data_IF_451933821007
#
_entry.id   IF_451933821007
#
_cell.length_a   1.000
_cell.length_b   1.000
_cell.length_c   1.000
_cell.angle_alpha   90.00
_cell.angle_beta   90.00
_cell.angle_gamma   90.00
#
_symmetry.space_group_name_H-M   'P 1'
#
loop_
_entity.id
_entity.type
_entity.pdbx_description
1 polymer ?
#
# COMPACT_ATOMS: atom_id res chain seq x y z
N UNK A 1 -9.12 19.20 13.91
CA UNK A 1 -10.24 18.02 13.37
C UNK A 1 -9.52 17.19 12.46
N UNK A 2 -7.93 17.54 11.82
CA UNK A 2 -6.91 16.26 11.71
C UNK A 2 -5.91 17.08 12.16
N UNK A 3 -4.37 16.45 12.27
CA UNK A 3 -2.95 16.88 12.70
C UNK A 3 -1.64 16.87 11.73
N UNK A 4 -2.19 16.72 10.58
CA UNK A 4 -1.21 16.50 9.46
C UNK A 4 -1.20 17.78 8.70
N UNK A 5 0.51 18.78 8.06
CA UNK A 5 -0.08 18.98 7.34
C UNK A 5 -0.05 18.96 5.63
N UNK A 6 -1.32 19.60 4.94
CA UNK A 6 -1.66 19.22 3.39
C UNK A 6 -0.28 20.45 2.86
N UNK A 7 0.19 21.23 3.23
CA UNK A 7 1.27 21.88 2.51
C UNK A 7 2.28 21.06 2.61
N UNK A 8 2.41 20.83 3.20
CA UNK A 8 3.54 20.12 3.73
C UNK A 8 4.17 18.72 2.67
N UNK A 9 1.98 17.98 2.86
CA UNK A 9 2.38 16.95 2.05
C UNK A 9 2.63 17.61 0.74
N UNK A 10 1.72 18.29 0.07
CA UNK A 10 1.71 18.43 -1.09
C UNK A 10 3.44 18.81 -1.81
N UNK A 11 4.06 19.83 -1.40
CA UNK A 11 5.52 19.91 -1.28
C UNK A 11 6.25 18.89 -1.11
N UNK A 12 6.12 17.82 -0.27
CA UNK A 12 6.78 16.60 -0.41
C UNK A 12 6.51 16.01 -1.31
N UNK A 13 5.69 15.62 -1.98
CA UNK A 13 4.91 15.01 -3.27
C UNK A 13 5.89 16.24 -4.48
N UNK A 14 6.07 17.43 -4.43
CA UNK A 14 6.47 17.70 -5.78
C UNK A 14 8.60 17.69 -5.48
N UNK A 15 8.75 17.83 -4.24
CA UNK A 15 10.11 17.03 -3.85
C UNK A 15 10.54 15.85 -4.08
N UNK A 16 9.31 14.70 -4.07
CA UNK A 16 9.37 13.70 -4.98
C UNK A 16 9.15 13.25 -6.21
N UNK A 17 8.32 14.37 -6.53
CA UNK A 17 8.20 13.86 -8.36
C UNK A 17 8.55 13.34 -9.44
N UNK A 18 10.19 12.87 -9.18
CA UNK A 18 10.58 11.88 -10.22
C UNK A 18 9.72 10.63 -9.22
N UNK A 19 9.89 10.28 -8.31
CA UNK A 19 9.23 9.08 -7.58
C UNK A 19 8.03 8.48 -7.90
N UNK A 20 6.83 10.15 -7.83
CA UNK A 20 6.16 10.05 -8.47
C UNK A 20 5.78 9.44 -10.05
N UNK A 21 6.53 9.74 -11.36
CA UNK A 21 6.53 9.70 -12.42
C UNK A 21 7.31 8.54 -12.63
N UNK A 22 8.04 7.92 -11.56
CA UNK A 22 8.31 6.64 -12.06
C UNK A 22 7.45 5.77 -11.63
N UNK A 23 6.85 5.84 -10.33
CA UNK A 23 5.35 5.32 -9.93
C UNK A 23 4.39 4.98 -11.12
N UNK A 24 3.98 6.32 -11.82
CA UNK A 24 2.99 6.46 -12.65
C UNK A 24 3.35 5.40 -14.07
N UNK A 25 4.77 5.48 -14.58
CA UNK A 25 5.62 4.33 -15.46
C UNK A 25 5.08 3.16 -15.42
N UNK A 26 5.59 2.59 -13.42
CA UNK A 26 5.25 1.16 -13.35
C UNK A 26 3.71 0.72 -13.34
N UNK A 27 2.97 1.99 -13.10
CA UNK A 27 0.95 1.60 -12.42
C UNK A 27 0.42 1.42 -14.04
N UNK A 28 1.12 2.64 -14.61
CA UNK A 28 0.36 2.54 -16.64
C UNK A 28 0.70 1.56 -17.08
N UNK A 29 2.04 1.12 -16.71
CA UNK A 29 2.85 0.02 -17.84
C UNK A 29 2.19 -1.44 -17.13
N UNK A 30 1.30 -1.65 -16.02
CA UNK A 30 0.63 -2.89 -15.79
C UNK A 30 -0.36 -2.75 -16.29
N UNK A 31 -1.01 -1.29 -15.98
CA UNK A 31 -2.49 -1.28 -17.13
C UNK A 31 -2.39 -1.43 -18.14
N UNK A 32 -1.23 -0.79 -19.15
CA UNK A 32 -1.40 -0.70 -20.64
C UNK A 32 -1.06 -2.61 -21.12
N UNK A 33 -0.45 -3.67 -19.89
CA UNK A 33 -0.13 -4.80 -20.05
C UNK A 33 -0.93 -5.60 -19.94
N UNK A 34 -2.40 -4.98 -19.40
CA UNK A 34 -3.12 -6.09 -18.87
C UNK A 34 -4.09 -5.70 -20.49
N UNK A 35 -4.69 -4.78 -20.62
CA UNK A 35 -5.01 -4.24 -21.74
C UNK A 35 -4.66 -4.71 -23.38
N UNK A 36 -3.25 -4.85 -23.20
CA UNK A 36 -2.43 -5.42 -24.47
C UNK A 36 -2.98 -6.93 -24.36
N UNK A 37 -2.94 -7.71 -22.73
CA UNK A 37 -2.39 -9.10 -22.79
C UNK A 37 -4.16 -9.63 -23.11
N UNK A 38 -5.01 -8.63 -22.25
CA UNK A 38 -6.51 -9.45 -22.89
C UNK A 38 -6.40 -9.03 -24.09
N UNK A 39 -6.65 -7.86 -24.53
CA UNK A 39 -6.52 -7.44 -26.29
C UNK A 39 -6.16 -8.60 -27.10
N UNK A 40 -5.27 -8.77 -27.04
CA UNK A 40 -4.36 -9.90 -27.43
C UNK A 40 -4.99 -11.12 -27.55
N UNK A 41 -5.32 -11.36 -26.50
CA UNK A 41 -5.95 -13.14 -26.29
C UNK A 41 -7.38 -12.88 -26.54
N UNK A 42 -8.02 -12.41 -26.71
CA UNK A 42 -9.17 -11.72 -27.25
C UNK A 42 -8.84 -12.17 -29.23
N UNK A 43 -8.29 -11.30 -29.43
CA UNK A 43 -8.25 -11.26 -30.73
C UNK A 43 -7.43 -12.75 -31.80
N UNK A 44 -6.59 -13.18 -30.83
CA UNK A 44 -6.28 -14.76 -30.90
C UNK A 44 -7.61 -15.65 -30.93
N UNK A 45 -8.41 -15.82 -29.61
CA UNK A 45 -9.33 -16.06 -29.34
C UNK A 45 -10.78 -16.24 -30.86
N UNK A 46 -10.39 -15.19 -31.32
CA UNK A 46 -11.96 -14.44 -32.65
C UNK A 46 -10.93 -15.09 -33.61
N UNK A 47 -9.97 -14.84 -34.25
CA UNK A 47 -9.40 -15.41 -35.06
C UNK A 47 -9.33 -17.38 -35.19
N UNK A 48 -9.09 -18.02 -34.11
CA UNK A 48 -9.35 -19.37 -34.14
C UNK A 48 -10.49 -20.18 -34.30
N UNK A 49 -11.71 -19.33 -33.71
CA UNK A 49 -13.08 -19.66 -33.55
C UNK A 49 -13.88 -19.17 -34.76
N UNK A 50 -13.38 -18.03 -35.48
CA UNK A 50 -14.34 -16.89 -36.03
C UNK A 50 -14.94 -18.00 -37.67
N UNK A 51 -14.22 -19.27 -37.90
CA UNK A 51 -14.88 -20.08 -38.64
C UNK A 51 -15.98 -20.66 -38.64
N UNK A 52 -16.29 -21.01 -37.38
CA UNK A 52 -17.72 -21.28 -36.76
C UNK A 52 -18.93 -20.58 -36.67
N UNK A 53 -20.28 -20.86 -36.85
CA UNK A 53 -21.15 -19.79 -37.64
C UNK A 53 -21.73 -19.05 -35.95
N UNK A 54 -21.72 -19.46 -34.84
CA UNK A 54 -21.73 -18.88 -33.56
C UNK A 54 -19.78 -18.82 -32.62
N UNK A 55 -19.12 -19.03 -33.19
CA UNK A 55 -17.82 -19.11 -32.40
C UNK A 55 -16.93 -18.03 -32.27
N UNK A 56 -16.75 -17.02 -32.71
CA UNK A 56 -16.17 -15.86 -32.94
C UNK A 56 -16.57 -15.33 -31.41
N UNK A 57 -17.36 -14.68 -31.33
CA UNK A 57 -17.73 -14.22 -30.12
C UNK A 57 -17.47 -14.70 -28.79
N UNK A 58 -17.66 -15.87 -28.80
CA UNK A 58 -17.42 -16.89 -27.62
C UNK A 58 -15.75 -17.36 -27.45
N UNK A 59 -15.15 -17.39 -28.36
CA UNK A 59 -13.63 -17.38 -28.40
C UNK A 59 -12.95 -16.23 -28.06
N UNK A 60 -13.56 -15.25 -28.43
CA UNK A 60 -12.73 -13.99 -28.51
C UNK A 60 -12.79 -13.66 -26.95
N UNK A 61 -14.27 -14.10 -25.86
CA UNK A 61 -14.50 -13.89 -24.55
C UNK A 61 -13.30 -14.72 -24.10
N UNK A 62 -13.22 -16.02 -24.48
CA UNK A 62 -12.26 -17.25 -23.21
C UNK A 62 -10.73 -16.78 -23.97
N UNK A 63 -10.72 -16.14 -25.03
CA UNK A 63 -9.40 -15.80 -25.23
C UNK A 63 -8.93 -14.72 -24.41
N UNK A 64 -9.72 -13.73 -24.22
CA UNK A 64 -9.60 -12.17 -23.32
C UNK A 64 -9.32 -12.85 -22.09
N UNK A 65 -10.03 -13.72 -21.32
CA UNK A 65 -10.28 -14.57 -19.91
C UNK A 65 -8.77 -15.09 -19.99
N UNK A 66 -8.29 -15.51 -20.99
CA UNK A 66 -7.28 -16.45 -21.06
C UNK A 66 -5.77 -15.17 -20.57
N UNK A 67 -6.13 -14.39 -22.17
CA UNK A 67 -5.06 -13.70 -21.70
C UNK A 67 -4.56 -12.47 -20.46
N UNK A 68 -6.12 -12.11 -19.70
CA UNK A 68 -6.30 -11.47 -18.79
C UNK A 68 -5.39 -12.45 -17.35
N UNK A 69 -6.14 -13.44 -17.19
CA UNK A 69 -5.52 -14.83 -16.51
C UNK A 69 -3.56 -14.83 -16.48
N UNK A 70 -3.18 -14.92 -17.57
CA UNK A 70 -2.05 -15.05 -17.90
C UNK A 70 -1.32 -14.01 -17.54
N UNK A 71 -1.74 -12.74 -17.74
CA UNK A 71 -1.07 -11.33 -17.17
C UNK A 71 -1.22 -11.33 -15.61
N UNK A 72 -2.48 -11.74 -15.27
CA UNK A 72 -2.33 -11.79 -13.26
C UNK A 72 -1.60 -12.74 -12.91
N UNK A 73 -1.24 -13.87 -13.68
CA UNK A 73 -0.13 -15.16 -13.03
C UNK A 73 1.25 -14.15 -13.21
N UNK A 74 1.73 -13.22 -14.36
CA UNK A 74 2.85 -12.61 -14.51
C UNK A 74 3.43 -11.85 -13.42
N UNK A 75 1.78 -10.94 -13.11
CA UNK A 75 1.83 -10.13 -12.55
C UNK A 75 2.21 -10.49 -10.99
N UNK A 76 1.67 -11.44 -10.57
CA UNK A 76 1.82 -12.49 -9.34
C UNK A 76 3.23 -12.39 -8.85
N UNK A 77 3.72 -12.73 -9.81
CA UNK A 77 5.05 -12.96 -9.09
C UNK A 77 6.01 -11.69 -9.30
N UNK A 78 5.28 -10.27 -10.50
CA UNK A 78 6.41 -9.09 -10.43
C UNK A 78 6.26 -8.35 -9.64
N UNK A 79 4.90 -8.64 -8.66
CA UNK A 79 4.34 -7.66 -8.11
C UNK A 79 5.21 -7.52 -6.71
N UNK A 80 6.11 -8.50 -6.14
CA UNK A 80 6.38 -8.53 -4.66
C UNK A 80 8.26 -7.48 -5.05
N UNK A 81 8.46 -7.99 -6.45
CA UNK A 81 9.66 -7.49 -6.68
C UNK A 81 9.53 -6.15 -7.52
N UNK A 82 8.62 -5.59 -8.15
CA UNK A 82 8.55 -4.51 -8.40
C UNK A 82 7.82 -3.27 -7.64
N UNK A 83 6.57 -3.62 -7.24
CA UNK A 83 5.48 -2.37 -6.66
C UNK A 83 5.71 -2.61 -5.31
N UNK A 84 6.52 -3.42 -4.30
CA UNK A 84 7.24 -3.30 -2.97
C UNK A 84 8.16 -2.38 -2.91
N UNK A 85 9.28 -2.94 -3.36
CA UNK A 85 10.54 -1.86 -3.12
C UNK A 85 10.28 -0.44 -3.57
N UNK A 86 9.42 -0.54 -5.56
CA UNK A 86 9.54 1.61 -5.48
C UNK A 86 8.60 1.73 -4.45
N UNK A 87 7.49 1.38 -3.73
CA UNK A 87 7.23 1.60 -2.26
C UNK A 87 7.69 1.94 -1.16
N UNK A 88 9.04 1.36 -0.55
CA UNK A 88 9.78 1.20 0.22
C UNK A 88 10.67 2.52 -0.11
N UNK A 89 11.38 2.17 -1.61
CA UNK A 89 12.12 3.61 -1.76
C UNK A 89 11.67 4.72 -1.90
N UNK A 90 10.22 5.08 -2.02
CA UNK A 90 9.67 6.36 -1.87
C UNK A 90 9.47 6.59 -0.68
N UNK A 91 9.33 5.68 0.34
CA UNK A 91 8.81 6.13 2.07
C UNK A 91 10.20 6.25 2.31
N UNK A 92 11.38 5.90 2.03
CA UNK A 92 12.83 6.19 2.52
C UNK A 92 13.24 7.35 2.15
N UNK A 93 12.53 8.14 1.27
CA UNK A 93 12.80 9.25 0.47
C UNK A 93 11.32 10.25 1.45
N UNK A 94 10.74 9.49 1.34
CA UNK A 94 9.80 10.55 2.07
C UNK A 94 10.21 10.90 3.02
N UNK A 95 10.81 9.73 4.15
CA UNK A 95 11.84 9.73 5.59
C UNK A 95 12.77 11.14 5.25
N UNK A 96 12.98 11.12 4.85
CA UNK A 96 14.75 12.04 4.35
C UNK A 96 13.95 13.65 4.57
N UNK A 97 13.14 13.60 3.41
CA UNK A 97 12.54 14.86 3.53
C UNK A 97 11.84 15.52 4.65
N UNK A 98 10.40 14.70 5.39
CA UNK A 98 10.23 15.10 6.48
C UNK A 98 11.56 15.42 7.44
N UNK A 99 12.69 14.63 7.63
CA UNK A 99 13.86 15.16 8.34
C UNK A 99 14.44 16.19 8.55
N UNK A 100 14.14 16.62 7.40
CA UNK A 100 15.00 17.84 6.66
C UNK A 100 16.34 17.73 5.91
N UNK A 101 16.46 16.16 5.70
CA UNK A 101 17.94 16.00 5.10
C UNK A 101 18.13 15.93 3.92
N UNK A 102 19.25 16.43 3.27
CA UNK A 102 19.42 16.77 1.65
C UNK A 102 19.08 15.33 1.07
N UNK A 103 18.68 15.48 -0.26
CA UNK A 103 17.85 14.59 -0.83
C UNK A 103 18.79 14.84 -2.68
N UNK A 104 19.19 13.98 -3.34
CA UNK A 104 19.43 14.45 -4.53
C UNK A 104 18.17 14.74 -5.38
N UNK A 105 18.33 15.43 -6.39
CA UNK A 105 17.23 15.97 -7.24
C UNK A 105 17.28 15.25 -8.18
N UNK A 106 16.01 15.03 -9.09
CA UNK A 106 15.96 14.52 -10.27
C UNK A 106 16.01 12.92 -10.24
N UNK A 107 16.51 12.34 -11.19
CA UNK A 107 16.38 10.63 -11.30
C UNK A 107 17.06 10.11 -10.56
N UNK A 108 18.21 10.68 -9.72
CA UNK A 108 19.52 10.41 -8.83
C UNK A 108 18.14 9.89 -7.73
N UNK A 109 17.42 10.24 -7.06
CA UNK A 109 16.30 10.40 -6.22
C UNK A 109 16.32 9.14 -6.13
N UNK A 110 15.94 8.25 -7.11
CA UNK A 110 15.71 6.65 -7.35
C UNK A 110 16.68 5.87 -6.83
N UNK A 111 17.70 6.03 -7.03
CA UNK A 111 18.96 4.92 -6.50
C UNK A 111 19.47 5.02 -5.75
N UNK A 112 19.65 6.48 -5.02
CA UNK A 112 19.88 6.84 -4.11
C UNK A 112 18.68 6.03 -2.59
N UNK A 113 16.97 6.67 -2.78
CA UNK A 113 16.62 5.60 -1.74
C UNK A 113 16.46 4.10 -1.80
N UNK A 114 16.78 3.67 -3.29
CA UNK A 114 16.96 2.20 -3.18
C UNK A 114 18.22 1.70 -2.27
N UNK A 115 19.45 2.40 -2.78
CA UNK A 115 20.47 2.31 -1.90
C UNK A 115 20.64 2.22 0.22
N UNK A 116 19.77 3.53 0.37
CA UNK A 116 19.28 3.61 1.77
C UNK A 116 18.83 2.16 1.86
N UNK A 117 17.53 1.81 1.36
CA UNK A 117 16.88 0.64 1.88
C UNK A 117 17.95 -0.68 1.52
N UNK A 118 18.51 -0.68 0.64
CA UNK A 118 19.76 -1.61 0.44
C UNK A 118 20.53 -2.16 1.39
N UNK A 119 21.68 -0.90 2.08
CA UNK A 119 22.39 -0.60 3.17
C UNK A 119 22.07 -0.85 4.18
N UNK A 120 20.65 -0.31 4.55
CA UNK A 120 20.30 -1.05 6.16
C UNK A 120 19.42 -2.09 6.05
N UNK A 121 19.03 -3.02 4.80
CA UNK A 121 18.35 -4.06 4.88
C UNK A 121 18.76 -4.87 4.04
N UNK A 122 19.75 -5.42 4.41
CA UNK A 122 20.71 -6.13 3.66
C UNK A 122 20.29 -7.63 2.78
N UNK A 123 19.23 -7.74 3.50
CA UNK A 123 18.36 -8.59 2.18
C UNK A 123 17.14 -8.02 2.42
N UNK A 124 16.53 -7.60 0.82
CA UNK A 124 15.26 -6.94 0.66
C UNK A 124 13.75 -7.65 1.24
N UNK A 125 14.29 -9.08 1.44
CA UNK A 125 13.23 -9.88 2.08
C UNK A 125 12.94 -10.00 3.49
N UNK A 126 14.26 -9.24 4.30
CA UNK A 126 14.01 -8.94 5.72
C UNK A 126 12.78 -7.96 5.72
N UNK A 127 12.72 -6.42 5.33
CA UNK A 127 11.71 -5.06 5.60
C UNK A 127 10.53 -5.93 4.86
N UNK A 128 10.41 -7.19 3.90
CA UNK A 128 9.23 -7.45 3.38
C UNK A 128 8.75 -8.09 4.26
N UNK A 129 9.51 -9.23 4.93
CA UNK A 129 8.84 -10.32 5.67
C UNK A 129 8.21 -9.25 7.04
N UNK A 130 9.08 -8.18 7.83
CA UNK A 130 8.54 -7.66 8.90
C UNK A 130 7.54 -6.54 8.53
N UNK A 131 7.04 -6.38 7.67
CA UNK A 131 5.47 -5.58 6.49
C UNK A 131 4.99 -6.40 6.99
N UNK A 132 5.13 -8.19 6.41
CA UNK A 132 4.12 -9.11 6.23
C UNK A 132 3.41 -8.98 7.79
N UNK A 133 4.75 -8.89 8.90
CA UNK A 133 4.27 -9.59 10.30
C UNK A 133 3.28 -8.19 10.15
N UNK A 134 3.78 -6.83 10.13
CA UNK A 134 2.98 -5.65 10.68
C UNK A 134 1.71 -5.79 10.17
N UNK A 135 1.18 -5.61 8.87
CA UNK A 135 0.08 -6.32 8.74
C UNK A 135 -0.83 -7.17 9.40
N UNK A 136 -0.08 -8.39 9.23
CA UNK A 136 -1.07 -9.53 10.12
C UNK A 136 -1.42 -8.65 11.36
N UNK A 137 -0.44 -8.30 12.29
CA UNK A 137 -0.87 -7.32 13.69
C UNK A 137 -1.92 -6.51 13.41
N UNK A 138 -1.78 -5.50 12.57
CA UNK A 138 -2.85 -4.50 12.08
C UNK A 138 -4.09 -4.96 11.54
N UNK A 139 -4.23 -5.85 11.62
CA UNK A 139 -5.22 -7.02 10.64
C UNK A 139 -6.22 -7.14 12.36
N UNK A 140 -5.19 -8.04 13.54
CA UNK A 140 -5.69 -8.18 14.86
C UNK A 140 -5.80 -7.01 15.68
N UNK A 141 -5.38 -5.66 15.39
CA UNK A 141 -5.46 -4.95 16.48
C UNK A 141 -6.95 -4.24 15.88
N UNK A 142 -7.11 -4.11 14.28
CA UNK A 142 -8.66 -3.44 14.24
C UNK A 142 -9.68 -4.30 14.95
N UNK A 143 -9.80 -5.77 14.68
CA UNK A 143 -10.37 -6.37 15.71
C UNK A 143 -10.86 -6.02 17.19
N UNK A 144 -9.15 -5.64 17.93
CA UNK A 144 -9.08 -5.47 19.48
C UNK A 144 -9.89 -3.83 19.39
N UNK A 145 -9.70 -3.16 18.46
CA UNK A 145 -10.17 -1.80 18.47
C UNK A 145 -12.01 -1.72 18.38
N UNK A 146 -12.09 -2.18 17.10
CA UNK A 146 -13.82 -2.61 17.21
C UNK A 146 -14.27 -3.80 18.59
N UNK A 147 -13.80 -4.45 19.20
CA UNK A 147 -14.51 -4.30 20.32
C UNK A 147 -14.47 -3.64 21.19
N UNK A 148 -13.29 -2.65 21.35
CA UNK A 148 -13.03 -1.93 22.34
C UNK A 148 -14.31 -0.70 22.18
N UNK A 149 -14.97 -0.66 21.40
CA UNK A 149 -16.43 0.48 21.00
C UNK A 149 -17.63 -0.65 21.72
N UNK A 150 -17.81 -1.65 22.36
CA UNK A 150 -18.58 -2.76 22.50
C UNK A 150 -18.83 -2.60 23.95
N UNK A 151 -19.48 -2.18 25.08
CA UNK A 151 -19.72 -2.69 26.22
C UNK A 151 -21.40 -2.72 26.67
N UNK A 152 -22.04 -2.26 24.77
CA UNK A 152 -23.26 -2.40 25.37
C UNK A 152 -24.02 -2.74 23.74
N UNK A 153 -24.29 -4.27 23.68
CA UNK A 153 -25.19 -4.51 22.43
C UNK A 153 -26.72 -4.11 22.60
N UNK A 154 -26.51 -2.87 21.41
CA UNK A 154 -27.84 -2.32 21.62
C UNK A 154 -28.54 -2.95 20.21
N UNK A 155 -29.56 -3.30 20.16
CA UNK A 155 -30.41 -4.01 19.19
C UNK A 155 -30.70 -3.10 17.91
N UNK A 156 -30.47 -3.20 16.33
CA UNK A 156 -30.32 -2.01 15.47
C UNK A 156 -29.08 -1.38 15.24
N UNK A 157 -28.40 -1.36 15.86
CA UNK A 157 -27.19 -0.74 15.60
C UNK A 157 -26.01 -1.39 14.42
N UNK A 158 -26.64 -2.74 14.06
CA UNK A 158 -25.54 -3.68 13.42
C UNK A 158 -24.76 -3.02 12.44
N UNK A 159 -25.78 -1.89 11.46
CA UNK A 159 -25.31 -1.19 10.38
C UNK A 159 -24.43 -0.09 11.01
N UNK A 160 -24.50 0.77 12.20
CA UNK A 160 -23.63 1.46 12.14
C UNK A 160 -21.97 0.83 12.62
N UNK A 161 -22.53 -0.64 13.35
CA UNK A 161 -20.74 -0.90 13.76
C UNK A 161 -20.49 -1.94 12.65
N UNK A 162 -21.16 -2.37 11.34
CA UNK A 162 -20.58 -2.21 10.16
C UNK A 162 -19.67 -1.30 9.67
N UNK A 163 -20.47 0.07 9.80
CA UNK A 163 -19.72 1.49 8.84
C UNK A 163 -18.16 1.74 10.27
N UNK A 164 -18.80 1.56 10.92
CA UNK A 164 -17.16 1.97 12.58
C UNK A 164 -15.91 0.92 12.16
N UNK A 165 -16.66 -0.32 11.67
CA UNK A 165 -15.21 -1.60 11.41
C UNK A 165 -14.99 -1.17 9.79
N UNK A 166 -15.56 -0.64 8.79
CA UNK A 166 -15.22 -0.07 7.58
C UNK A 166 -14.20 1.17 7.85
N UNK A 167 -15.05 1.83 8.82
CA UNK A 167 -13.66 3.36 8.89
C UNK A 167 -12.66 2.66 9.46
N UNK A 168 -12.50 1.91 10.69
CA UNK A 168 -11.03 1.50 11.40
C UNK A 168 -10.19 0.81 10.36
N UNK A 169 -10.94 -0.33 9.88
CA UNK A 169 -10.20 -1.04 8.38
C UNK A 169 -9.19 0.21 7.90
N UNK A 170 -10.10 1.10 7.43
CA UNK A 170 -9.86 2.38 6.38
C UNK A 170 -8.93 3.02 6.73
N UNK A 171 -8.58 2.95 7.77
CA UNK A 171 -8.15 3.92 8.67
C UNK A 171 -6.20 3.43 8.90
N UNK A 172 -6.70 2.10 9.03
CA UNK A 172 -5.05 1.63 9.25
C UNK A 172 -4.83 0.93 7.61
N UNK A 173 -5.33 1.55 6.45
CA UNK A 173 -4.78 1.08 5.14
C UNK A 173 -3.05 1.60 4.93
N UNK A 174 -2.81 2.30 5.48
CA UNK A 174 -1.67 2.84 5.31
C UNK A 174 -0.37 2.88 6.61
N UNK A 175 -1.22 2.67 7.64
CA UNK A 175 -0.32 2.38 8.91
C UNK A 175 0.92 1.00 8.62
N UNK A 176 1.07 -0.12 8.45
CA UNK A 176 2.17 -0.47 8.05
C UNK A 176 3.38 0.43 7.17
N UNK A 177 2.86 0.62 6.12
CA UNK A 177 4.13 1.85 5.43
C UNK A 177 4.43 2.82 6.31
N UNK A 178 3.72 3.34 7.45
CA UNK A 178 3.97 4.11 8.44
C UNK A 178 5.41 3.98 9.48
N UNK A 179 4.83 2.63 9.25
CA UNK A 179 6.03 1.56 10.62
C UNK A 179 7.11 1.53 9.97
N UNK A 180 6.66 1.05 9.04
CA UNK A 180 8.46 0.97 8.05
C UNK A 180 8.88 1.93 7.89
N UNK A 181 8.05 3.38 7.56
CA UNK A 181 8.87 4.39 7.83
C UNK A 181 9.12 5.20 9.35
N UNK A 182 8.93 4.41 10.25
CA UNK A 182 9.40 4.40 11.38
C UNK A 182 10.43 3.50 11.75
N UNK A 183 10.99 2.10 11.26
CA UNK A 183 12.28 1.43 10.83
C UNK A 183 13.13 2.26 10.09
N UNK A 184 12.80 2.82 8.94
CA UNK A 184 13.95 3.33 8.68
C UNK A 184 14.58 4.59 8.99
N UNK A 185 13.07 5.64 9.92
CA UNK A 185 13.83 7.08 10.53
C UNK A 185 14.95 6.52 11.31
N UNK A 186 14.64 5.52 12.52
CA UNK A 186 15.34 4.90 13.59
C UNK A 186 16.70 4.49 13.52
N UNK A 187 16.69 3.59 12.15
CA UNK A 187 17.59 3.44 11.46
C UNK A 187 18.35 2.36 12.26
N UNK A 188 18.09 1.25 13.42
CA UNK A 188 18.40 0.87 14.23
C UNK A 188 18.86 -0.63 13.67
N UNK A 189 20.34 -1.07 14.43
CA UNK A 189 20.90 -2.52 13.50
C UNK A 189 19.22 -3.84 14.05
N UNK A 190 18.70 -3.73 15.19
CA UNK A 190 17.42 -4.43 15.19
C UNK A 190 16.22 -3.82 14.56
N UNK A 191 15.57 -4.15 13.50
CA UNK A 191 14.37 -3.55 12.55
C UNK A 191 12.75 -4.39 13.41
N UNK A 192 13.32 -5.47 13.98
CA UNK A 192 12.61 -6.48 14.43
C UNK A 192 11.91 -5.83 15.52
N UNK A 193 12.94 -5.42 16.45
CA UNK A 193 12.81 -5.08 17.67
C UNK A 193 11.55 -3.78 17.12
N UNK A 194 12.03 -2.74 16.76
CA UNK A 194 12.00 -1.34 16.08
C UNK A 194 10.49 -1.32 15.30
N UNK A 195 10.11 -2.29 14.33
CA UNK A 195 8.41 -3.01 14.09
C UNK A 195 7.58 -3.02 15.25
N UNK A 196 8.13 -3.78 16.25
CA UNK A 196 7.53 -4.31 17.48
C UNK A 196 7.16 -3.41 18.35
N UNK A 197 8.02 -2.10 18.24
CA UNK A 197 7.60 -1.04 18.98
C UNK A 197 6.88 0.32 18.50
N UNK A 198 7.40 0.00 17.21
CA UNK A 198 6.42 1.01 16.34
C UNK A 198 4.77 0.49 16.59
N UNK A 199 4.97 -0.57 16.56
CA UNK A 199 3.22 -1.01 16.36
C UNK A 199 2.52 -0.84 18.12
N UNK A 200 3.36 -0.71 19.07
CA UNK A 200 2.89 -1.01 20.27
C UNK A 200 2.51 1.01 20.74
N UNK A 201 3.46 1.23 19.89
CA UNK A 201 3.53 2.88 19.89
C UNK A 201 2.26 3.25 19.23
N UNK A 202 2.12 2.48 17.87
CA UNK A 202 0.58 2.74 17.40
C UNK A 202 -0.68 2.62 18.23
N UNK A 203 -0.76 1.19 18.87
CA UNK A 203 -1.74 0.81 19.19
C UNK A 203 -1.52 1.87 20.83
N UNK A 204 -1.11 2.10 21.17
CA UNK A 204 -1.37 3.76 22.45
C UNK A 204 -1.76 4.61 22.16
N UNK A 205 -1.43 5.06 21.25
CA UNK A 205 -2.28 6.56 20.38
C UNK A 205 -3.14 5.62 19.49
N UNK A 206 -4.18 4.66 19.22
CA UNK A 206 -4.83 4.75 18.44
C UNK A 206 -5.86 5.94 17.98
N UNK A 207 -6.59 6.14 19.35
CA UNK A 207 -7.29 7.54 18.66
C UNK A 207 -7.21 8.24 18.03
N UNK A 208 -5.77 8.69 18.31
CA UNK A 208 -5.23 9.80 17.59
C UNK A 208 -5.31 9.49 16.08
N UNK A 209 -4.51 8.20 16.24
CA UNK A 209 -4.31 7.97 14.20
C UNK A 209 -5.52 7.75 13.77
N UNK A 210 -6.56 7.09 14.58
CA UNK A 210 -8.19 6.72 13.86
C UNK A 210 -8.45 8.39 13.27
N UNK A 211 -8.79 9.08 14.10
CA UNK A 211 -8.79 10.76 14.18
C UNK A 211 -8.48 11.03 12.57
N UNK A 212 -7.19 10.88 12.44
CA UNK A 212 -6.42 11.49 11.96
C UNK A 212 -6.62 10.67 10.26
N UNK A 213 -6.87 9.41 10.48
CA UNK A 213 -6.90 8.70 8.98
C UNK A 213 -8.36 8.80 8.47
N UNK A 214 -9.31 8.74 9.29
CA UNK A 214 -10.86 9.39 8.94
C UNK A 214 -10.72 10.34 8.17
N UNK A 215 -10.16 11.66 8.45
CA UNK A 215 -10.32 12.56 7.45
C UNK A 215 -9.57 12.10 6.61
N UNK A 216 -8.49 12.06 6.74
CA UNK A 216 -7.43 12.07 5.53
C UNK A 216 -7.97 11.04 4.68
N UNK A 217 -8.58 9.71 4.41
CA UNK A 217 -9.37 8.67 3.88
C UNK A 217 -10.95 9.93 2.63
N UNK A 218 -11.20 11.28 3.90
CA UNK A 218 -12.17 11.67 3.28
C UNK A 218 -12.10 12.34 2.12
N UNK A 219 -10.56 12.78 2.04
CA UNK A 219 -9.80 13.62 0.92
C UNK A 219 -9.02 12.69 0.21
N UNK A 220 -8.58 11.23 0.59
CA UNK A 220 -8.22 10.24 -0.66
C UNK A 220 -9.42 10.05 -1.68
N UNK A 221 -10.66 10.04 -0.75
CA UNK A 221 -11.88 9.54 -1.81
C UNK A 221 -12.53 10.54 -2.53
N UNK A 222 -12.23 11.94 -2.16
CA UNK A 222 -12.47 13.08 -2.77
C UNK A 222 -11.37 13.24 -3.95
N UNK A 223 -10.29 13.38 -4.00
CA UNK A 223 -8.74 13.24 -5.01
C UNK A 223 -9.42 12.19 -5.98
N UNK A 224 -9.75 10.85 -5.27
CA UNK A 224 -10.05 9.98 -6.25
C UNK A 224 -10.93 9.91 -6.87
N UNK A 225 -12.33 10.33 -6.72
CA UNK A 225 -12.93 10.75 -7.53
C UNK A 225 -12.83 11.82 -8.94
N UNK A 226 -12.51 13.02 -8.16
CA UNK A 226 -11.81 13.72 -9.18
C UNK A 226 -11.15 13.25 -10.41
N UNK A 227 -9.83 12.32 -10.03
CA UNK A 227 -8.78 11.72 -11.02
C UNK A 227 -9.99 11.05 -11.70
N UNK A 228 -11.26 10.19 -10.84
CA UNK A 228 -11.27 9.55 -11.89
C UNK A 228 -12.69 10.11 -12.91
N UNK A 229 -13.26 11.11 -13.09
CA UNK A 229 -13.55 11.81 -13.77
C UNK A 229 -12.88 12.90 -15.06
N UNK A 230 -11.32 12.86 -14.37
CA UNK A 230 -10.61 13.41 -15.46
C UNK A 230 -10.17 12.62 -16.09
N UNK A 231 -10.12 10.99 -15.95
CA UNK A 231 -9.50 10.12 -16.64
C UNK A 231 -10.44 9.49 -17.43
N UNK A 232 -11.90 9.68 -17.70
CA UNK A 232 -12.83 9.50 -18.20
C UNK A 232 -12.61 9.99 -20.02
N UNK A 233 -12.50 11.37 -19.96
CA UNK A 233 -11.70 12.34 -21.24
C UNK A 233 -10.67 11.76 -21.92
N UNK A 234 -9.80 11.33 -21.15
CA UNK A 234 -8.47 10.90 -22.00
C UNK A 234 -9.04 9.28 -22.51
N UNK A 235 -9.71 8.51 -22.06
CA UNK A 235 -10.35 7.22 -22.03
C UNK A 235 -11.10 7.13 -23.71
N UNK A 236 -12.11 7.83 -23.21
CA UNK A 236 -13.32 8.15 -24.08
C UNK A 236 -13.16 8.60 -25.03
N UNK A 237 -11.64 9.13 -25.54
CA UNK A 237 -10.89 9.74 -26.42
C UNK A 237 -9.94 8.59 -27.03
N UNK A 238 -9.36 7.70 -26.56
CA UNK A 238 -8.80 6.72 -27.05
C UNK A 238 -9.61 5.88 -27.46
N UNK A 239 -10.73 5.48 -27.03
CA UNK A 239 -11.71 4.20 -27.39
C UNK A 239 -13.01 4.85 -28.61
N UNK A 240 -12.88 6.08 -28.25
CA UNK A 240 -13.67 6.72 -30.28
C UNK A 240 -12.45 6.22 -31.49
N UNK A 241 -11.69 6.04 -31.46
CA UNK A 241 -10.51 5.62 -32.78
C UNK A 241 -10.86 3.66 -32.98
N UNK A 242 -11.54 3.26 -31.84
CA UNK A 242 -11.32 1.47 -32.11
C UNK A 242 -13.54 1.25 -32.16
N UNK A 243 -13.59 0.65 -33.42
CA UNK A 243 -15.22 0.81 -33.91
C UNK A 243 -15.83 -0.40 -33.00
N UNK A 244 -17.19 -0.16 -32.00
CA UNK A 244 -18.12 -1.03 -31.86
C UNK A 244 -18.32 -0.20 -30.33
N UNK A 245 -19.43 -0.96 -29.97
CA UNK A 245 -19.75 -0.18 -28.73
C UNK A 245 -18.83 -0.56 -27.65
N UNK A 246 -18.42 0.25 -26.94
CA UNK A 246 -17.10 0.43 -26.02
C UNK A 246 -17.85 1.28 -25.19
N UNK A 247 -19.06 1.06 -24.31
CA UNK A 247 -19.42 1.84 -23.11
C UNK A 247 -18.85 1.41 -22.03
N UNK A 248 -19.10 -0.15 -22.02
CA UNK A 248 -18.80 -0.56 -20.83
C UNK A 248 -16.93 -0.51 -20.75
N UNK A 249 -16.80 -0.82 -21.59
CA UNK A 249 -15.12 -1.12 -21.85
C UNK A 249 -14.58 0.19 -21.88
N UNK A 250 -14.76 1.31 -21.45
CA UNK A 250 -14.35 2.58 -21.56
C UNK A 250 -14.83 2.47 -20.36
N UNK A 251 -15.59 2.63 -19.49
CA UNK A 251 -15.98 2.66 -18.05
C UNK A 251 -14.87 1.97 -17.49
N UNK A 252 -14.89 0.66 -17.97
CA UNK A 252 -13.85 -0.33 -17.16
C UNK A 252 -12.24 0.00 -17.22
N UNK A 253 -12.17 0.79 -18.43
CA UNK A 253 -10.37 1.10 -18.74
C UNK A 253 -10.04 2.28 -18.26
N UNK A 254 -11.05 3.46 -17.94
CA UNK A 254 -11.13 4.20 -16.96
C UNK A 254 -10.91 4.14 -15.44
N UNK A 255 -11.44 2.93 -15.50
CA UNK A 255 -11.88 2.94 -13.58
C UNK A 255 -10.20 2.09 -13.29
N UNK A 256 -9.50 1.17 -14.18
CA UNK A 256 -7.97 1.20 -13.90
C UNK A 256 -7.07 2.13 -14.13
N UNK A 257 -7.56 3.37 -15.10
CA UNK A 257 -6.48 3.85 -15.39
C UNK A 257 -6.41 5.29 -14.02
N UNK A 258 -7.69 5.18 -13.48
CA UNK A 258 -8.03 6.23 -12.65
C UNK A 258 -7.58 5.54 -11.36
N UNK A 259 -6.72 4.28 -11.45
CA UNK A 259 -6.68 3.02 -10.09
C UNK A 259 -5.40 3.25 -10.04
N UNK A 260 -4.57 3.66 -11.38
CA UNK A 260 -3.28 3.23 -11.24
C UNK A 260 -2.72 4.92 -11.20
N UNK A 261 -3.20 6.04 -11.23
CA UNK A 261 -3.28 7.87 -10.80
C UNK A 261 -3.68 7.32 -9.55
N UNK A 262 -4.59 6.98 -8.79
CA UNK A 262 -4.69 7.12 -7.19
C UNK A 262 -3.34 6.37 -6.67
N UNK A 263 -2.97 4.85 -7.81
CA UNK A 263 -1.54 4.16 -6.39
C UNK A 263 -0.71 4.50 -6.87
N UNK A 264 -0.39 5.62 -7.82
CA UNK A 264 0.94 6.50 -8.13
C UNK A 264 1.17 7.87 -7.45
N UNK A 265 0.06 8.32 -7.49
CA UNK A 265 -0.03 10.07 -6.53
C UNK A 265 -0.59 9.43 -5.78
N UNK A 266 -1.55 9.69 -5.10
CA UNK A 266 -2.76 9.63 -3.81
C UNK A 266 -2.41 8.44 -2.80
N UNK A 267 -1.41 7.45 -2.87
CA UNK A 267 -0.85 6.72 -1.92
C UNK A 267 -0.06 6.97 -1.32
N UNK A 268 1.16 7.65 -1.65
CA UNK A 268 2.46 8.24 -1.17
C UNK A 268 2.17 9.60 -0.64
N UNK A 269 1.31 10.45 -0.85
CA UNK A 269 0.71 11.23 -0.55
C UNK A 269 0.00 11.00 1.23
N UNK A 270 -0.77 10.27 0.96
CA UNK A 270 -1.70 9.56 2.38
C UNK A 270 -0.79 9.07 3.46
N UNK A 271 0.16 8.54 2.68
CA UNK A 271 1.44 7.84 3.63
C UNK A 271 2.04 8.93 4.32
N UNK A 272 2.77 9.86 3.84
CA UNK A 272 3.39 10.84 4.09
C UNK A 272 2.35 11.73 5.34
N UNK A 273 0.99 12.16 4.90
CA UNK A 273 0.50 12.87 5.75
C UNK A 273 -0.09 12.12 6.93
N UNK A 274 -0.18 10.72 7.45
CA UNK A 274 -0.01 10.20 8.37
C UNK A 274 1.25 9.67 9.00
N UNK A 275 2.34 9.36 8.16
CA UNK A 275 3.68 9.51 8.94
C UNK A 275 4.07 10.61 9.58
N UNK A 276 3.46 12.05 8.87
CA UNK A 276 3.82 13.05 10.03
C UNK A 276 3.07 13.08 11.47
N UNK A 277 1.54 12.85 11.24
CA UNK A 277 0.79 12.32 12.21
C UNK A 277 2.01 11.85 13.38
N UNK A 278 2.00 10.09 13.14
CA UNK A 278 2.86 9.38 14.05
C UNK A 278 4.01 9.90 14.42
N UNK A 279 4.96 10.09 13.70
CA UNK A 279 6.31 10.11 14.07
C UNK A 279 6.31 12.15 15.11
N UNK A 280 5.07 12.68 15.07
CA UNK A 280 4.84 13.80 16.05
C UNK A 280 4.25 13.25 16.95
N UNK A 281 3.01 11.97 17.54
CA UNK A 281 2.56 11.80 17.88
C UNK A 281 3.46 10.88 19.18
N UNK A 282 4.05 9.91 18.31
CA UNK A 282 5.40 8.91 19.10
C UNK A 282 6.53 9.85 20.28
N UNK A 283 6.84 10.78 19.63
CA UNK A 283 8.07 11.96 20.31
C UNK A 283 8.19 12.14 21.55
N UNK A 284 9.03 11.23 22.10
CA UNK A 284 9.44 11.18 23.41
C UNK A 284 8.87 10.23 24.26
N UNK A 285 7.95 9.25 23.46
CA UNK A 285 7.26 8.14 24.64
C UNK A 285 8.35 6.83 24.06
N UNK A 286 7.95 6.10 25.31
CA UNK A 286 7.98 4.78 25.47
C UNK A 286 6.99 3.66 25.23
N UNK A 287 7.64 2.34 24.61
CA UNK A 287 5.86 1.11 24.29
C UNK A 287 5.53 1.12 26.02
N UNK A 288 4.53 1.27 25.87
CA UNK A 288 3.35 0.65 26.90
C UNK A 288 3.29 -0.82 26.90
N UNK A 289 4.17 -1.44 28.23
CA UNK A 289 4.10 -2.65 28.48
C UNK A 289 2.55 -3.23 28.23
N UNK A 290 1.35 -2.69 28.96
CA UNK A 290 0.42 -3.68 28.73
C UNK A 290 -0.19 -3.39 27.58
N UNK A 291 0.11 -2.93 26.22
CA UNK A 291 -0.11 -2.70 25.02
C UNK A 291 0.48 -3.79 24.24
N UNK A 292 2.22 -3.67 24.58
CA UNK A 292 3.19 -5.17 24.29
C UNK A 292 2.41 -6.48 24.35
N UNK A 293 2.10 -6.83 26.04
CA UNK A 293 1.51 -7.74 26.10
C UNK A 293 -0.12 -8.43 25.40
N UNK A 294 -1.00 -7.53 25.80
CA UNK A 294 -2.26 -7.35 24.89
C UNK A 294 -1.95 -7.75 23.27
N UNK A 295 -1.01 -6.70 22.79
CA UNK A 295 -0.75 -7.33 21.41
C UNK A 295 -0.32 -8.97 21.22
N UNK A 296 0.86 -9.19 21.91
CA UNK A 296 1.82 -10.52 22.29
C UNK A 296 0.73 -11.64 22.54
N UNK A 297 -0.82 -11.08 23.34
CA UNK A 297 -1.46 -12.31 23.32
C UNK A 297 -2.50 -12.41 22.56
N UNK A 298 -3.03 -11.66 21.77
CA UNK A 298 -4.05 -11.37 20.60
C UNK A 298 -3.27 -11.44 19.29
N UNK A 299 -1.83 -11.57 18.80
CA UNK A 299 -1.15 -12.06 17.83
C UNK A 299 -0.39 -12.59 17.86
N UNK A 300 0.03 -13.95 16.63
CA UNK A 300 0.79 -14.75 16.71
C UNK A 300 2.06 -14.17 16.26
N UNK A 301 1.55 -12.88 14.99
CA UNK A 301 2.58 -12.36 14.53
C UNK A 301 3.31 -11.20 14.92
N UNK A 302 2.78 -10.87 15.88
CA UNK A 302 3.44 -9.77 17.28
C UNK A 302 4.52 -10.34 17.99
N UNK A 303 3.84 -11.96 18.22
CA UNK A 303 4.79 -12.61 18.99
C UNK A 303 5.98 -13.37 17.73
N UNK A 304 5.81 -13.64 16.44
CA UNK A 304 7.04 -13.92 15.65
C UNK A 304 8.05 -12.61 15.26
N UNK A 305 7.14 -11.38 15.43
CA UNK A 305 8.40 -9.82 15.59
C UNK A 305 9.18 -10.48 16.87
N UNK A 306 8.45 -10.42 17.97
CA UNK A 306 9.31 -10.47 19.32
C UNK A 306 9.84 -11.39 19.12
N UNK A 307 9.97 -12.55 18.97
CA UNK A 307 10.96 -13.81 18.85
C UNK A 307 12.22 -13.32 17.95
N UNK A 308 12.07 -13.25 16.56
CA UNK A 308 12.97 -12.61 15.77
C UNK A 308 13.78 -11.66 15.95
N UNK A 309 12.86 -10.35 16.77
CA UNK A 309 13.58 -9.07 17.77
C UNK A 309 14.60 -9.95 18.75
N UNK A 310 14.67 -11.02 19.47
CA UNK A 310 15.09 -11.57 20.45
C UNK A 310 16.62 -12.40 19.85
N UNK A 311 16.36 -13.04 18.68
CA UNK A 311 17.31 -13.54 18.22
C UNK A 311 18.65 -12.77 17.25
N UNK A 312 18.27 -11.42 17.47
CA UNK A 312 18.79 -10.38 16.05
C UNK A 312 19.68 -9.90 17.38
N UNK A 313 19.30 -10.19 18.69
CA UNK A 313 20.32 -9.59 19.51
C UNK A 313 21.16 -10.64 19.88
N UNK A 314 21.13 -11.84 19.97
CA UNK A 314 21.99 -13.13 20.98
C UNK A 314 22.91 -13.55 19.37
N UNK A 315 22.55 -13.10 18.26
CA UNK A 315 23.01 -13.94 16.92
C UNK A 315 22.90 -15.19 16.52
N UNK A 316 23.46 -15.38 15.64
CA UNK A 316 22.92 -17.03 15.19
C UNK A 316 23.86 -17.74 16.09
N UNK A 317 23.05 -19.13 16.59
CA UNK A 317 23.22 -19.82 17.39
C UNK A 317 23.93 -20.76 16.50
N UNK A 318 25.55 -21.37 17.17
CA UNK A 318 26.10 -22.06 16.22
C UNK A 318 25.26 -23.24 15.90
N UNK A 319 25.02 -23.24 14.52
CA UNK A 319 24.20 -25.13 14.08
C UNK A 319 25.11 -25.63 14.55
N UNK A 320 24.05 -26.79 15.70
CA UNK A 320 24.76 -27.96 16.50
C UNK A 320 24.63 -28.84 15.74
N UNK A 321 26.31 -29.19 15.47
CA UNK A 321 26.97 -29.97 14.53
C UNK A 321 27.12 -31.23 14.75
N UNK A 322 26.04 -31.73 15.16
CA UNK A 322 25.86 -33.43 14.86
C UNK A 322 25.17 -34.14 13.85
#
# INVERSE_FOLDING_TARGET
MWDFDLSRTFAAMARTAPFIVFRMAVYFGIAIFYVIATGAGGAIGYGVTSFSDDGGGMGAFYGAMIGFAGASGILYFAREFILYHVKVAHIAMLVLIHDGKQAPEGRAQIGFAAAIVRERFAQSSMLFAIDQLIKGVLRILTGLLGTASVLIPIPGLQGVMRMVNAVIRMSLTYVDEVIVAHIIRTGTDNPWQTGREGLVLYAQNYGTMIKNAIWLSLFVWLITIVIFFVMLGPVIALMALFPGDLGVWAFATAFVFAWAFKAALVEPLAIYALMQVYFRTIEGQEPNVEWDQRLASASAKFRDLKDRAMDAVVGPRPADGT
#
